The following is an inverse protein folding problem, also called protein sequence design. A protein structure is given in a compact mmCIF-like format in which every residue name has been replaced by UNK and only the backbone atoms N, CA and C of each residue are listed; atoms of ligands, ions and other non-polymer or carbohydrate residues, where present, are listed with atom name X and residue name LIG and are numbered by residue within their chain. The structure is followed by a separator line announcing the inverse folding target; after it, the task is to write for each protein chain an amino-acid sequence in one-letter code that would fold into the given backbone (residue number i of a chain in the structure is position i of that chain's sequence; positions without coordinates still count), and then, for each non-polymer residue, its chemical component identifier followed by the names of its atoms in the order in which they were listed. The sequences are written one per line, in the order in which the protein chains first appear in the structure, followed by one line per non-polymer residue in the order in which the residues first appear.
data_IF_272820140520
#
_entry.id   IF_272820140520
#
_cell.length_a   1.000
_cell.length_b   1.000
_cell.length_c   1.000
_cell.angle_alpha   90.00
_cell.angle_beta   90.00
_cell.angle_gamma   90.00
#
_symmetry.space_group_name_H-M   'P 1'
#
loop_
_entity.id
_entity.type
_entity.pdbx_description
1 polymer ?
#
# COMPACT_ATOMS: atom_id res chain seq x y z
N UNK A 1 11.54 11.98 8.17
CA UNK A 1 11.62 10.42 9.05
C UNK A 1 12.69 9.51 8.20
N UNK A 2 13.11 8.48 9.01
CA UNK A 2 14.19 7.59 8.18
C UNK A 2 14.51 6.41 8.56
N UNK A 3 14.57 5.20 7.60
CA UNK A 3 14.80 3.99 8.32
C UNK A 3 16.36 4.29 8.75
N UNK A 4 16.90 3.70 10.30
CA UNK A 4 18.08 3.96 10.24
C UNK A 4 19.16 2.37 10.06
N UNK A 5 18.33 1.54 10.43
CA UNK A 5 18.71 -0.24 10.12
C UNK A 5 17.33 -0.98 10.46
N UNK A 6 17.91 -1.75 9.31
CA UNK A 6 17.14 -3.29 9.79
C UNK A 6 17.65 -4.36 10.18
N UNK A 7 17.45 -5.40 11.06
CA UNK A 7 17.70 -7.12 10.80
C UNK A 7 17.05 -7.76 10.88
N UNK A 8 17.27 -8.61 10.23
CA UNK A 8 16.51 -9.92 9.51
C UNK A 8 17.09 -11.45 10.22
N UNK A 9 15.68 -12.34 10.44
CA UNK A 9 16.31 -13.12 11.23
C UNK A 9 15.36 -14.68 10.03
N UNK A 10 15.95 -15.29 9.57
CA UNK A 10 15.10 -16.77 9.07
C UNK A 10 14.00 -15.79 8.03
N UNK A 11 14.37 -14.97 7.12
CA UNK A 11 13.28 -14.28 6.29
C UNK A 11 13.57 -14.01 4.96
N UNK A 12 12.55 -14.95 4.13
CA UNK A 12 12.81 -14.98 2.52
C UNK A 12 14.02 -15.68 2.44
N UNK A 13 15.20 -15.55 2.15
CA UNK A 13 16.45 -16.06 1.97
C UNK A 13 17.72 -15.54 2.84
N UNK A 14 17.02 -15.16 3.59
CA UNK A 14 18.36 -13.94 4.31
C UNK A 14 17.82 -15.39 5.95
N UNK A 15 19.07 -16.00 6.34
CA UNK A 15 19.34 -16.58 7.64
C UNK A 15 19.56 -15.54 8.27
N UNK A 16 20.28 -14.23 8.57
CA UNK A 16 20.45 -13.43 9.18
C UNK A 16 21.05 -12.25 8.70
N UNK A 17 20.27 -10.88 8.17
CA UNK A 17 20.82 -10.05 7.72
C UNK A 17 21.19 -8.52 8.91
N UNK A 18 22.00 -7.32 8.71
CA UNK A 18 21.51 -6.68 9.40
C UNK A 18 22.31 -5.50 8.24
N UNK A 19 21.31 -4.52 8.33
CA UNK A 19 22.21 -2.78 7.07
C UNK A 19 21.73 -1.84 7.69
N UNK A 20 22.79 -1.16 7.95
CA UNK A 20 21.98 0.42 7.90
C UNK A 20 22.26 1.34 7.00
N UNK A 21 21.40 2.07 7.02
CA UNK A 21 20.97 2.93 5.81
C UNK A 21 21.45 4.72 6.26
N UNK A 22 21.69 4.97 5.29
CA UNK A 22 21.73 6.82 4.82
C UNK A 22 20.33 7.36 5.21
N UNK A 23 20.43 8.35 5.51
CA UNK A 23 19.26 9.85 5.49
C UNK A 23 18.76 9.99 3.94
N UNK A 24 19.31 9.56 3.10
CA UNK A 24 19.21 10.25 1.79
C UNK A 24 18.81 8.99 0.73
N UNK A 25 19.92 8.28 -0.02
CA UNK A 25 19.95 7.64 -1.11
C UNK A 25 20.97 6.43 -0.87
N UNK A 26 19.97 5.24 -1.19
CA UNK A 26 20.68 4.18 -0.62
C UNK A 26 20.45 3.12 -1.91
N UNK A 27 21.49 2.48 -2.08
CA UNK A 27 20.87 1.40 -3.58
C UNK A 27 21.88 -0.02 -3.15
N UNK A 28 20.99 -0.78 -3.51
CA UNK A 28 20.99 -2.03 -3.34
C UNK A 28 20.93 -2.59 -4.59
N UNK A 29 22.27 -3.37 -4.84
CA UNK A 29 22.25 -3.61 -6.11
C UNK A 29 22.68 -5.38 -6.29
N UNK A 30 22.90 -5.90 -7.48
CA UNK A 30 23.35 -7.32 -7.68
C UNK A 30 22.08 -8.40 -8.84
N UNK A 31 22.44 -9.00 -9.08
CA UNK A 31 22.04 -10.11 -10.15
C UNK A 31 20.31 -10.30 -9.54
N UNK A 32 19.62 -10.55 -10.62
CA UNK A 32 18.30 -11.14 -10.28
C UNK A 32 18.48 -11.96 -9.09
N UNK A 33 16.64 -12.20 -8.56
CA UNK A 33 16.78 -13.15 -7.20
C UNK A 33 18.10 -13.21 -5.88
N UNK A 34 18.43 -12.45 -6.08
CA UNK A 34 19.78 -12.75 -4.93
C UNK A 34 18.65 -12.00 -3.29
N UNK A 35 17.80 -11.43 -3.52
CA UNK A 35 17.46 -10.81 -2.61
C UNK A 35 16.80 -9.68 -2.41
N UNK A 36 17.59 -8.62 -3.28
CA UNK A 36 17.44 -7.64 -3.15
C UNK A 36 15.51 -6.57 -2.74
N UNK A 37 14.66 -7.24 -3.42
CA UNK A 37 13.35 -6.57 -3.15
C UNK A 37 12.89 -7.24 -2.07
N UNK A 38 13.54 -8.72 -0.98
CA UNK A 38 13.23 -8.93 0.17
C UNK A 38 13.51 -7.91 1.14
N UNK A 39 14.72 -7.26 1.33
CA UNK A 39 15.28 -5.78 1.87
C UNK A 39 13.89 -5.45 2.39
N UNK A 40 13.59 -4.58 0.59
CA UNK A 40 12.36 -3.85 0.58
C UNK A 40 11.05 -4.18 1.48
N UNK A 41 10.87 -5.44 1.25
CA UNK A 41 9.91 -6.33 1.69
C UNK A 41 9.66 -6.48 2.93
N UNK A 42 10.95 -6.32 3.92
CA UNK A 42 11.34 -6.55 5.22
C UNK A 42 10.39 -5.30 5.58
N UNK A 43 11.41 -3.89 4.82
CA UNK A 43 11.01 -2.30 5.40
C UNK A 43 9.39 -2.39 5.32
N UNK A 44 8.89 -2.93 4.16
CA UNK A 44 7.35 -2.74 4.26
C UNK A 44 6.76 -2.95 5.26
N UNK A 45 6.37 -4.09 5.67
CA UNK A 45 6.41 -5.25 6.35
C UNK A 45 6.52 -4.33 7.89
N UNK A 46 7.56 -4.07 7.77
CA UNK A 46 7.74 -2.76 9.39
C UNK A 46 6.34 -2.30 9.41
N UNK A 47 6.42 -1.46 8.48
CA UNK A 47 6.06 -0.19 8.44
C UNK A 47 4.44 -1.08 8.16
N UNK A 48 3.51 -1.61 7.33
CA UNK A 48 1.97 -2.04 7.31
C UNK A 48 1.80 -2.93 7.40
N UNK A 49 2.11 -4.31 8.03
CA UNK A 49 2.13 -5.21 8.55
C UNK A 49 1.95 -6.39 7.75
N UNK A 50 1.99 -6.03 6.83
CA UNK A 50 1.42 -6.91 5.24
C UNK A 50 2.40 -6.81 4.15
N UNK A 51 2.95 -7.39 3.38
CA UNK A 51 3.70 -8.06 2.25
C UNK A 51 2.74 -6.90 0.90
N UNK A 52 3.89 -5.92 0.54
CA UNK A 52 3.31 -5.48 -0.95
C UNK A 52 3.04 -6.73 -1.81
N UNK A 53 3.82 -7.78 -1.77
CA UNK A 53 3.43 -8.87 -2.67
C UNK A 53 2.33 -10.03 -2.22
N UNK A 54 1.18 -9.43 -1.30
CA UNK A 54 0.41 -10.30 -0.74
C UNK A 54 0.71 -11.65 -0.44
N UNK A 55 1.76 -12.06 0.15
CA UNK A 55 2.60 -13.02 0.31
C UNK A 55 1.87 -13.24 2.03
N UNK A 56 1.42 -14.53 2.16
CA UNK A 56 1.01 -14.55 3.47
C UNK A 56 2.23 -14.87 4.45
N UNK A 57 2.21 -14.71 5.73
CA UNK A 57 3.29 -14.75 7.02
C UNK A 57 3.93 -15.66 6.44
N UNK A 58 3.41 -17.27 6.63
CA UNK A 58 4.02 -18.32 6.65
C UNK A 58 5.20 -18.37 5.53
N UNK A 59 4.73 -17.78 4.41
CA UNK A 59 5.39 -17.93 3.05
C UNK A 59 6.60 -17.13 2.63
N UNK A 60 7.32 -16.07 3.91
CA UNK A 60 7.59 -14.81 4.34
C UNK A 60 8.98 -15.71 4.71
N UNK A 61 8.50 -16.93 5.48
CA UNK A 61 9.79 -17.40 7.01
C UNK A 61 10.03 -18.48 5.94
N UNK A 62 11.75 -18.43 6.11
CA UNK A 62 12.80 -19.22 5.61
C UNK A 62 12.62 -20.55 5.29
N UNK A 63 12.62 -21.13 4.53
CA UNK A 63 12.83 -22.61 4.21
C UNK A 63 13.40 -23.35 5.20
N UNK A 64 12.19 -24.35 5.72
CA UNK A 64 13.12 -25.46 6.92
C UNK A 64 12.75 -24.61 8.61
N UNK A 65 12.33 -23.52 8.80
CA UNK A 65 11.95 -22.57 9.68
C UNK A 65 10.64 -22.39 9.76
N UNK A 66 10.11 -22.20 11.37
CA UNK A 66 8.95 -22.25 11.74
C UNK A 66 8.39 -20.78 12.32
N UNK A 67 9.83 -19.99 12.12
CA UNK A 67 9.54 -18.48 12.50
C UNK A 67 10.37 -17.80 11.79
N UNK A 68 10.11 -16.51 11.78
CA UNK A 68 10.92 -15.21 11.13
C UNK A 68 11.21 -14.11 12.53
N UNK A 69 12.04 -13.08 11.98
CA UNK A 69 11.94 -11.83 13.04
C UNK A 69 12.51 -10.80 12.33
N UNK A 70 11.79 -9.71 12.28
CA UNK A 70 12.62 -8.39 11.76
C UNK A 70 12.43 -7.15 12.86
N UNK A 71 13.47 -6.37 12.89
CA UNK A 71 14.22 -5.59 13.67
C UNK A 71 14.25 -4.38 12.88
N UNK A 72 13.33 -3.31 12.52
CA UNK A 72 13.71 -1.87 12.33
C UNK A 72 13.98 -0.69 13.66
N UNK A 73 14.95 0.01 13.23
CA UNK A 73 15.06 1.04 13.93
C UNK A 73 14.64 2.18 12.83
N UNK A 74 14.15 2.46 13.34
CA UNK A 74 13.19 3.92 12.46
C UNK A 74 13.71 5.68 13.57
N UNK A 75 14.00 6.76 12.71
CA UNK A 75 14.18 8.08 13.18
C UNK A 75 13.39 8.75 13.18
N UNK A 76 12.52 9.69 13.80
CA UNK A 76 10.83 10.16 13.28
C UNK A 76 11.53 11.45 14.39
N UNK A 77 11.27 12.82 13.47
CA UNK A 77 11.59 14.29 14.73
C UNK A 77 12.24 13.70 15.77
N UNK A 78 13.97 13.23 15.57
CA UNK A 78 14.99 13.03 16.19
C UNK A 78 14.75 11.69 17.56
N UNK A 79 13.77 11.31 16.91
CA UNK A 79 13.21 10.26 18.09
C UNK A 79 13.42 8.92 17.59
N UNK A 80 14.02 7.85 18.13
CA UNK A 80 14.50 6.79 17.22
C UNK A 80 13.64 5.68 17.81
N UNK A 81 12.69 4.78 17.00
CA UNK A 81 12.02 4.07 17.32
C UNK A 81 12.14 2.31 17.02
N UNK A 82 12.03 1.82 17.73
CA UNK A 82 12.48 0.52 17.50
C UNK A 82 11.09 -0.66 17.14
N UNK A 83 10.71 -1.12 15.99
CA UNK A 83 10.16 -2.03 15.73
C UNK A 83 10.55 -3.25 15.36
N UNK A 84 10.10 -4.58 16.42
CA UNK A 84 10.00 -5.72 16.24
C UNK A 84 8.92 -6.46 16.31
N UNK A 85 8.88 -7.57 15.03
CA UNK A 85 8.11 -8.43 14.16
C UNK A 85 8.14 -10.10 14.34
N UNK A 86 7.71 -10.51 15.04
CA UNK A 86 7.63 -12.34 15.11
C UNK A 86 6.77 -12.73 14.36
N UNK A 87 7.02 -13.01 12.68
CA UNK A 87 6.26 -14.28 12.49
C UNK A 87 6.38 -15.39 12.78
N UNK A 88 5.05 -15.98 12.04
CA UNK A 88 5.01 -17.93 13.03
C UNK A 88 3.78 -17.93 12.21
N UNK A 89 4.58 -19.56 11.59
CA UNK A 89 3.67 -20.12 10.61
C UNK A 89 2.22 -20.64 11.42
N UNK A 90 2.06 -20.76 11.97
CA UNK A 90 1.01 -21.34 12.85
C UNK A 90 -0.56 -20.05 13.89
N UNK A 91 0.77 -19.58 14.30
CA UNK A 91 0.46 -18.26 15.27
C UNK A 91 -0.04 -16.87 14.34
N UNK A 92 -0.13 -15.91 15.22
CA UNK A 92 -0.85 -14.44 14.67
C UNK A 92 1.02 -14.30 15.01
N UNK A 93 1.13 -13.29 14.23
CA UNK A 93 2.40 -12.18 14.21
C UNK A 93 2.15 -11.58 15.88
N UNK A 94 3.45 -11.53 16.06
CA UNK A 94 3.68 -10.53 17.38
C UNK A 94 4.65 -9.14 16.92
N UNK A 95 4.18 -8.22 17.08
CA UNK A 95 4.35 -6.89 17.13
C UNK A 95 5.00 -6.09 18.41
N UNK A 96 5.88 -5.16 18.38
CA UNK A 96 6.24 -4.45 19.45
C UNK A 96 6.51 -3.11 19.52
N UNK A 97 6.82 -1.81 19.43
CA UNK A 97 7.38 -0.58 19.21
C UNK A 97 8.14 -0.44 20.55
N UNK A 98 9.34 0.17 21.09
CA UNK A 98 10.22 0.40 21.51
C UNK A 98 10.31 -0.71 23.03
N UNK A 99 10.16 -1.91 22.68
CA UNK A 99 9.72 -3.16 23.28
C UNK A 99 8.55 -3.35 23.80
N UNK A 100 7.75 -2.48 23.80
CA UNK A 100 6.71 -2.59 24.44
C UNK A 100 5.52 -3.17 23.12
N UNK A 101 4.90 -4.54 23.30
CA UNK A 101 4.00 -5.15 22.66
C UNK A 101 2.88 -4.78 22.19
N UNK A 102 2.46 -4.21 21.00
CA UNK A 102 0.96 -3.79 20.79
C UNK A 102 0.42 -4.48 20.26
N UNK A 103 -1.31 -4.35 20.79
CA UNK A 103 -2.37 -5.15 20.93
C UNK A 103 -3.09 -5.34 19.66
N UNK A 104 -3.40 -4.22 18.72
CA UNK A 104 -3.37 -3.64 17.56
C UNK A 104 -2.27 -3.26 16.90
N UNK A 105 -2.68 -3.40 15.14
CA UNK A 105 -1.81 -3.05 14.29
C UNK A 105 -2.03 -1.72 13.76
N UNK A 106 -3.40 -1.15 14.52
CA UNK A 106 -3.35 0.37 14.19
C UNK A 106 -2.61 1.50 15.46
N UNK A 107 -1.61 0.58 15.99
CA UNK A 107 -0.79 1.41 16.80
C UNK A 107 0.73 1.42 15.90
N UNK A 108 0.68 0.57 14.74
CA UNK A 108 1.83 0.62 14.05
C UNK A 108 1.16 2.08 13.03
N UNK A 109 0.69 1.86 12.55
CA UNK A 109 -0.15 2.97 11.44
C UNK A 109 0.28 4.42 12.05
N UNK A 110 0.80 5.41 10.65
CA UNK A 110 1.02 5.97 11.11
C UNK A 110 2.63 6.71 12.05
N UNK A 111 2.95 5.53 12.81
CA UNK A 111 4.37 5.72 12.98
C UNK A 111 5.32 6.04 12.19
N UNK A 112 5.56 5.34 10.75
CA UNK A 112 6.49 4.96 9.68
C UNK A 112 5.22 5.51 8.09
N UNK A 113 5.66 6.32 7.92
CA UNK A 113 4.95 6.50 6.28
C UNK A 113 6.13 6.09 5.56
N UNK A 114 5.70 4.75 4.52
CA UNK A 114 6.22 4.10 3.18
C UNK A 114 5.62 4.72 1.69
N UNK A 115 6.29 4.83 1.22
CA UNK A 115 5.99 4.82 -0.43
C UNK A 115 6.65 3.51 -1.43
N UNK A 116 5.64 2.72 -1.99
CA UNK A 116 6.13 1.41 -2.57
C UNK A 116 6.53 2.07 -3.89
N UNK A 117 7.81 2.08 -4.81
CA UNK A 117 7.30 1.95 -6.28
C UNK A 117 8.10 0.74 -6.54
N UNK A 118 7.19 -0.29 -7.67
CA UNK A 118 7.26 -1.54 -8.05
C UNK A 118 6.82 -1.66 -9.67
N UNK A 119 6.96 -2.62 -10.41
CA UNK A 119 6.91 -2.94 -11.66
C UNK A 119 5.15 -3.37 -11.56
N UNK A 120 4.82 -3.68 -10.21
CA UNK A 120 3.47 -3.30 -10.15
C UNK A 120 2.21 -3.18 -9.72
N UNK A 121 2.83 -1.43 -9.50
CA UNK A 121 2.10 -0.35 -9.56
C UNK A 121 1.41 0.14 -10.61
N UNK A 122 2.04 -0.84 -11.67
CA UNK A 122 0.52 -0.86 -13.39
C UNK A 122 -0.37 -1.22 -13.18
N UNK A 123 -0.66 -2.38 -12.30
CA UNK A 123 -1.66 -3.33 -11.77
C UNK A 123 -2.93 -2.19 -11.33
N UNK A 124 -2.48 -1.26 -10.84
CA UNK A 124 -3.15 -0.42 -10.45
C UNK A 124 -3.99 0.77 -11.19
N UNK A 125 -3.66 1.04 -13.04
CA UNK A 125 -4.21 1.17 -13.76
C UNK A 125 -5.00 0.24 -14.88
N UNK A 126 -4.29 -0.56 -14.58
CA UNK A 126 -4.44 -1.77 -15.79
C UNK A 126 -5.62 -3.08 -15.37
N UNK A 127 -5.33 -3.46 -14.18
CA UNK A 127 -6.09 -4.31 -13.21
C UNK A 127 -7.11 -4.34 -13.45
N UNK A 128 -8.46 -5.18 -12.25
CA UNK A 128 -9.50 -4.85 -12.02
C UNK A 128 -9.68 -4.23 -10.68
N UNK A 129 -11.00 -3.97 -10.14
CA UNK A 129 -11.15 -3.40 -8.77
C UNK A 129 -10.69 -3.54 -8.01
N UNK A 130 -9.99 -4.69 -7.59
CA UNK A 130 -9.27 -5.31 -6.59
C UNK A 130 -8.22 -4.38 -6.17
N UNK A 131 -7.43 -4.65 -7.15
CA UNK A 131 -6.06 -3.79 -6.93
C UNK A 131 -6.03 -2.27 -6.69
N UNK A 132 -7.46 -1.54 -7.20
CA UNK A 132 -7.18 -0.04 -7.21
C UNK A 132 -8.18 0.22 -6.06
N UNK A 133 -8.67 -0.61 -4.69
CA UNK A 133 -9.31 -0.57 -3.81
C UNK A 133 -8.36 -0.91 -2.83
N UNK A 134 -7.25 -1.82 -3.12
CA UNK A 134 -6.16 -2.14 -2.01
C UNK A 134 -5.44 -1.21 -1.91
N UNK A 135 -5.01 -0.20 -3.63
CA UNK A 135 -4.16 0.95 -3.20
C UNK A 135 -5.06 1.88 -2.47
N UNK A 136 -6.14 2.32 -2.26
CA UNK A 136 -6.80 3.05 -1.54
C UNK A 136 -6.82 2.95 0.06
N UNK A 137 -7.00 1.55 0.25
CA UNK A 137 -6.90 0.89 1.24
C UNK A 137 -5.33 1.54 2.44
N UNK A 138 -4.29 0.76 1.39
CA UNK A 138 -3.26 0.66 1.71
C UNK A 138 -2.61 2.55 2.22
N UNK A 139 -3.11 2.96 1.22
CA UNK A 139 -2.27 4.71 1.32
C UNK A 139 -3.17 5.37 2.31
N UNK A 140 -4.36 5.11 2.11
CA UNK A 140 -5.23 5.91 3.22
C UNK A 140 -4.92 5.43 5.30
N UNK A 141 -5.13 4.24 5.17
CA UNK A 141 -4.23 3.43 6.23
C UNK A 141 -3.16 4.21 6.99
N UNK A 142 -2.31 4.26 6.39
CA UNK A 142 -1.05 4.55 6.48
C UNK A 142 -1.43 6.85 6.66
N UNK A 143 -2.21 7.02 6.43
CA UNK A 143 -2.72 8.91 6.45
C UNK A 143 -3.18 8.57 8.36
N UNK A 144 -4.38 7.74 8.20
CA UNK A 144 -6.04 7.60 8.90
C UNK A 144 -5.85 6.58 9.94
N UNK A 145 -5.59 6.59 10.75
CA UNK A 145 -5.62 5.45 11.73
C UNK A 145 -7.27 5.22 12.07
N UNK A 146 -8.13 5.91 12.18
CA UNK A 146 -10.04 5.99 12.32
C UNK A 146 -10.11 5.72 10.77
N UNK A 147 -9.76 5.68 9.67
CA UNK A 147 -9.86 4.84 8.65
C UNK A 147 -9.58 3.19 8.61
N UNK A 148 -8.37 3.23 8.99
CA UNK A 148 -8.03 1.63 9.27
C UNK A 148 -8.45 0.82 10.55
N UNK A 149 -9.30 1.72 11.38
CA UNK A 149 -10.05 0.83 12.58
C UNK A 149 -11.42 0.67 11.47
N UNK A 150 -11.84 1.54 11.12
CA UNK A 150 -13.51 1.28 10.38
C UNK A 150 -13.27 0.14 9.38
N UNK A 151 -11.89 0.26 8.58
CA UNK A 151 -11.81 -0.56 7.60
C UNK A 151 -11.57 -2.12 8.18
N UNK A 152 -11.36 -2.44 9.44
CA UNK A 152 -11.00 -3.63 9.93
C UNK A 152 -12.18 -4.00 10.62
N UNK A 153 -13.20 -2.98 11.08
CA UNK A 153 -14.44 -3.06 11.61
C UNK A 153 -15.74 -3.25 10.47
N UNK A 154 -15.58 -3.01 9.75
CA UNK A 154 -16.51 -2.90 8.07
C UNK A 154 -16.07 -4.50 7.79
N UNK A 155 -14.38 -4.94 7.53
CA UNK A 155 -14.81 -6.03 6.56
C UNK A 155 -14.81 -7.09 8.00
N UNK A 156 -14.90 -6.92 9.42
CA UNK A 156 -15.11 -8.04 10.43
C UNK A 156 -17.04 -8.17 10.50
N UNK A 157 -17.39 -7.26 10.46
CA UNK A 157 -19.13 -7.22 10.12
C UNK A 157 -19.50 -7.71 9.12
N UNK A 158 -18.81 -7.59 7.54
CA UNK A 158 -19.07 -7.91 6.42
C UNK A 158 -19.02 -9.98 6.38
N UNK A 159 -18.32 -9.72 6.92
CA UNK A 159 -18.26 -11.30 7.39
C UNK A 159 -18.88 -11.98 7.98
N UNK A 160 -19.41 -11.34 8.88
CA UNK A 160 -20.84 -11.86 10.22
C UNK A 160 -21.86 -11.91 9.36
N UNK A 161 -22.11 -10.64 8.66
CA UNK A 161 -23.32 -10.80 7.51
C UNK A 161 -23.20 -11.13 6.69
N UNK A 162 -22.43 -11.90 6.00
CA UNK A 162 -22.40 -12.77 4.92
C UNK A 162 -22.36 -14.36 5.34
N UNK A 163 -21.72 -14.69 6.87
CA UNK A 163 -22.29 -15.60 7.44
C UNK A 163 -23.58 -15.82 7.49
N UNK A 164 -23.90 -15.07 8.43
CA UNK A 164 -26.16 -14.95 8.74
C UNK A 164 -26.48 -14.86 7.30
N UNK A 165 -26.27 -13.95 6.53
CA UNK A 165 -26.99 -14.76 5.16
C UNK A 165 -27.05 -16.15 4.42
N UNK A 166 -26.07 -16.88 4.60
CA UNK A 166 -25.54 -18.02 4.18
C UNK A 166 -26.41 -18.94 5.34
N UNK A 167 -27.20 -18.54 6.82
CA UNK A 167 -27.74 -19.29 7.54
C UNK A 167 -29.35 -18.96 7.68
N UNK A 168 -30.13 -17.85 7.05
CA UNK A 168 -31.15 -17.60 6.96
C UNK A 168 -31.62 -18.45 5.48
N UNK A 169 -31.07 -18.50 4.50
CA UNK A 169 -31.17 -19.70 3.45
C UNK A 169 -31.61 -20.96 4.28
N UNK A 170 -31.12 -21.44 5.29
CA UNK A 170 -31.76 -22.85 6.00
C UNK A 170 -32.64 -22.48 6.91
N UNK A 171 -32.64 -21.01 7.69
CA UNK A 171 -33.79 -20.83 8.62
C UNK A 171 -33.86 -19.77 8.39
N UNK A 172 -34.79 -18.99 8.20
CA UNK A 172 -35.67 -18.25 7.70
C UNK A 172 -35.63 -17.32 9.08
N UNK A 173 -35.96 -17.86 10.45
CA UNK A 173 -36.59 -17.47 11.25
C UNK A 173 -35.84 -16.02 12.41
N UNK A 174 -34.32 -16.02 11.40
CA UNK A 174 -33.04 -15.61 12.24
C UNK A 174 -32.84 -13.89 11.21
N UNK A 175 -34.06 -14.06 10.14
CA UNK A 175 -33.56 -12.65 9.24
C UNK A 175 -33.79 -11.11 10.17
N UNK A 176 -34.66 -11.13 10.94
CA UNK A 176 -34.56 -10.52 11.82
C UNK A 176 -33.60 -9.44 12.82
N UNK A 177 -32.32 -10.58 12.73
CA UNK A 177 -30.99 -10.37 13.19
C UNK A 177 -30.39 -9.52 12.68
N UNK A 178 -30.42 -9.44 11.17
CA UNK A 178 -30.28 -8.50 9.78
C UNK A 178 -30.23 -6.72 10.71
N UNK A 179 -30.94 -6.77 11.27
CA UNK A 179 -31.02 -5.47 11.44
C UNK A 179 -29.95 -4.71 11.93
N UNK A 180 -28.94 -5.14 13.13
CA UNK A 180 -28.25 -4.85 13.67
C UNK A 180 -26.79 -5.02 13.10
N UNK A 181 -26.51 -5.82 12.06
CA UNK A 181 -25.37 -6.40 11.24
C UNK A 181 -25.36 -4.98 10.05
N UNK A 182 -26.52 -4.95 9.50
CA UNK A 182 -27.11 -3.83 8.51
C UNK A 182 -26.79 -2.36 9.16
N UNK A 183 -27.31 -2.11 10.29
CA UNK A 183 -26.73 -0.48 10.81
C UNK A 183 -25.77 -0.57 11.62
N UNK A 184 -24.49 -1.42 11.87
CA UNK A 184 -23.26 -1.29 11.92
C UNK A 184 -22.45 -1.51 10.35
N UNK A 185 -22.86 -2.12 9.52
CA UNK A 185 -22.34 -2.09 8.16
C UNK A 185 -22.43 -0.72 7.61
N UNK A 186 -23.93 -0.12 7.34
CA UNK A 186 -23.51 1.39 6.76
C UNK A 186 -23.13 2.03 7.72
N UNK A 187 -22.91 2.31 9.06
CA UNK A 187 -22.34 3.31 10.00
C UNK A 187 -21.15 3.42 9.60
N UNK A 188 -20.29 1.93 9.43
CA UNK A 188 -18.59 1.83 9.23
C UNK A 188 -18.16 2.45 7.69
N UNK A 189 -19.07 1.80 6.65
CA UNK A 189 -19.16 2.10 5.41
C UNK A 189 -19.36 3.53 4.79
N UNK A 190 -20.32 4.25 5.50
CA UNK A 190 -20.22 5.61 5.24
C UNK A 190 -18.95 6.30 5.40
N UNK A 191 -18.72 6.32 6.56
CA UNK A 191 -17.36 6.30 6.90
C UNK A 191 -16.09 5.93 5.67
N UNK A 192 -16.01 5.01 5.10
CA UNK A 192 -14.85 4.31 4.60
C UNK A 192 -15.12 5.16 3.33
N UNK A 193 -16.56 5.44 3.09
CA UNK A 193 -16.67 6.19 1.11
C UNK A 193 -16.11 7.42 1.18
N UNK A 194 -17.04 8.46 2.43
CA UNK A 194 -16.00 9.34 2.77
C UNK A 194 -15.01 9.57 2.80
N UNK A 195 -14.35 8.70 3.20
CA UNK A 195 -12.75 8.69 3.52
C UNK A 195 -12.31 8.64 1.93
N UNK A 196 -12.49 7.89 1.26
CA UNK A 196 -12.08 7.64 -0.27
C UNK A 196 -12.30 8.42 -0.84
N UNK A 197 -13.72 8.97 -0.80
CA UNK A 197 -13.78 10.24 -1.90
C UNK A 197 -13.20 11.53 -1.71
N UNK A 198 -12.78 11.54 -0.30
CA UNK A 198 -11.97 12.81 0.00
C UNK A 198 -10.18 12.66 -0.42
N UNK A 199 -9.53 11.11 -0.50
CA UNK A 199 -8.46 11.14 -0.96
C UNK A 199 -8.91 11.18 -2.11
N UNK A 200 -9.13 11.09 -2.98
CA UNK A 200 -9.21 10.93 -4.69
C UNK A 200 -9.20 12.33 -4.87
N UNK A 201 -10.39 13.24 -4.39
CA UNK A 201 -10.47 14.26 -4.26
C UNK A 201 -8.47 15.15 -4.28
N UNK A 202 -8.14 15.29 -3.06
CA UNK A 202 -6.90 15.32 -2.80
C UNK A 202 -5.35 15.03 -4.09
N UNK A 203 -5.50 13.50 -4.45
CA UNK A 203 -4.91 13.13 -5.57
C UNK A 203 -5.33 13.70 -6.51
N UNK A 204 -6.29 14.10 -7.04
CA UNK A 204 -6.67 15.04 -8.23
C UNK A 204 -6.53 16.40 -8.16
N UNK A 205 -6.20 16.94 -7.43
CA UNK A 205 -5.76 18.35 -6.80
C UNK A 205 -4.43 18.61 -6.86
N UNK A 206 -3.50 17.33 -6.80
CA UNK A 206 -1.52 17.22 -7.24
C UNK A 206 -1.72 16.62 -8.73
N UNK A 207 -2.58 15.39 -8.67
CA UNK A 207 -1.50 14.97 -9.92
C UNK A 207 -1.95 15.20 -11.17
N UNK A 208 -2.88 16.33 -11.44
CA UNK A 208 -3.21 17.52 -12.89
C UNK A 208 -1.81 17.83 -13.16
N UNK A 209 -0.92 18.61 -11.94
CA UNK A 209 -0.01 19.40 -12.68
C UNK A 209 0.70 18.32 -12.82
N UNK A 210 1.88 17.46 -11.62
CA UNK A 210 2.32 16.84 -12.19
C UNK A 210 2.21 15.99 -13.28
N UNK A 211 1.31 15.26 -14.11
CA UNK A 211 1.12 14.68 -14.96
C UNK A 211 0.85 15.74 -16.29
N UNK A 212 0.60 16.76 -16.22
CA UNK A 212 1.36 17.94 -17.23
C UNK A 212 2.67 18.22 -17.24
N UNK A 213 3.45 18.06 -16.21
CA UNK A 213 4.87 18.63 -16.27
C UNK A 213 5.49 17.36 -16.95
N UNK A 214 4.89 16.14 -16.71
CA UNK A 214 5.75 14.45 -17.68
C UNK A 214 5.48 14.91 -18.69
N UNK A 215 4.21 14.62 -18.74
CA UNK A 215 3.65 14.88 -20.35
C UNK A 215 4.29 15.83 -21.39
N UNK A 216 4.36 17.51 -20.82
CA UNK A 216 4.82 18.47 -21.53
C UNK A 216 3.36 19.11 -21.76
N UNK A 217 2.34 19.58 -20.99
CA UNK A 217 0.80 19.71 -21.27
C UNK A 217 0.20 19.04 -22.54
N UNK A 218 0.78 18.05 -23.10
CA UNK A 218 -0.07 17.06 -23.82
C UNK A 218 -0.99 16.33 -23.55
N UNK A 219 -1.98 16.31 -21.78
CA UNK A 219 -2.72 15.08 -21.79
C UNK A 219 -3.12 15.49 -20.43
N UNK A 220 -4.20 15.75 -20.06
CA UNK A 220 -4.99 16.04 -18.87
C UNK A 220 -5.69 14.93 -18.52
N UNK A 221 -4.90 14.25 -17.06
CA UNK A 221 -5.51 13.27 -16.43
C UNK A 221 -6.72 13.46 -15.31
N UNK A 222 -7.61 12.72 -14.83
CA UNK A 222 -8.27 12.56 -14.09
C UNK A 222 -8.89 11.42 -13.07
N UNK A 223 -8.36 11.25 -11.60
CA UNK A 223 -8.41 10.00 -11.58
C UNK A 223 -10.70 10.46 -11.13
N UNK A 224 -11.44 9.69 -11.09
CA UNK A 224 -12.64 9.65 -10.54
C UNK A 224 -13.26 8.12 -9.57
N UNK A 225 -13.74 8.73 -8.40
CA UNK A 225 -13.97 7.93 -7.64
C UNK A 225 -15.45 7.50 -8.19
N UNK A 226 -15.35 6.02 -7.94
CA UNK A 226 -16.88 5.60 -8.34
C UNK A 226 -17.51 4.38 -7.41
N UNK A 227 -18.03 5.02 -6.38
CA UNK A 227 -18.90 4.33 -5.50
C UNK A 227 -19.70 2.90 -5.98
N UNK A 228 -19.61 2.32 -5.44
CA UNK A 228 -21.15 1.05 -5.60
C UNK A 228 -22.34 1.83 -5.30
N UNK A 229 -22.08 2.91 -4.32
CA UNK A 229 -23.70 3.25 -3.60
C UNK A 229 -23.05 4.56 -2.85
N UNK A 230 -23.59 5.52 -3.34
CA UNK A 230 -22.97 6.92 -2.39
C UNK A 230 -23.29 6.92 -1.23
N UNK A 231 -22.45 7.77 -0.46
CA UNK A 231 -22.79 7.63 1.12
C UNK A 231 -24.38 7.55 2.04
N UNK A 232 -25.00 9.18 1.21
CA UNK A 232 -26.78 9.33 1.87
C UNK A 232 -27.53 8.01 1.59
N UNK A 233 -27.22 7.32 0.19
CA UNK A 233 -28.43 6.43 0.11
C UNK A 233 -27.85 4.89 0.34
N UNK A 234 -27.14 4.91 1.15
CA UNK A 234 -25.89 3.44 1.74
C UNK A 234 -26.93 2.74 2.20
N UNK A 235 -27.93 3.46 3.57
CA UNK A 235 -28.92 2.45 4.09
C UNK A 235 -29.87 2.23 3.26
N UNK A 236 -30.49 3.11 2.62
CA UNK A 236 -31.76 2.66 2.03
C UNK A 236 -31.57 1.57 0.61
N UNK A 237 -30.30 1.57 0.23
CA UNK A 237 -30.07 0.61 -0.65
C UNK A 237 -29.56 -0.87 -0.02
N UNK A 238 -29.26 -0.97 1.71
CA UNK A 238 -29.05 -1.95 1.65
C UNK A 238 -30.25 -2.98 1.89
N UNK A 239 -30.97 -1.95 2.89
CA UNK A 239 -32.46 -2.40 3.22
C UNK A 239 -33.41 -3.04 2.29
N UNK A 240 -33.31 -2.28 0.76
CA UNK A 240 -34.02 -2.76 -0.44
C UNK A 240 -33.50 -3.59 -1.05
N UNK A 241 -32.05 -3.69 -1.01
CA UNK A 241 -31.31 -4.95 -1.33
C UNK A 241 -31.19 -6.60 -0.43
N UNK A 242 -31.86 -6.16 1.01
CA UNK A 242 -32.22 -7.31 1.54
C UNK A 242 -32.09 -9.14 0.76
N UNK A 243 -33.69 -8.79 0.50
CA UNK A 243 -33.84 -9.79 -0.09
C UNK A 243 -33.12 -10.56 -1.30
N UNK A 244 -32.59 -9.50 -1.59
CA UNK A 244 -31.44 -10.18 -2.85
C UNK A 244 -30.05 -10.77 -2.30
N UNK A 245 -30.12 -9.71 -1.50
CA UNK A 245 -28.72 -10.48 -0.47
C UNK A 245 -28.86 -11.81 0.49
N UNK A 246 -29.86 -12.25 0.66
CA UNK A 246 -30.60 -13.26 1.56
C UNK A 246 -29.98 -14.65 0.18
N UNK A 247 -30.62 -13.83 -1.58
CA UNK A 247 -30.89 -15.29 -2.00
C UNK A 247 -29.46 -15.08 -2.35
N UNK A 248 -28.67 -14.48 -2.90
CA UNK A 248 -27.23 -14.57 -3.15
C UNK A 248 -26.66 -15.10 -2.26
N UNK A 249 -26.67 -15.29 -0.70
CA UNK A 249 -26.05 -15.51 0.66
C UNK A 249 -24.80 -14.41 0.57
N UNK A 250 -24.51 -13.34 -0.06
CA UNK A 250 -23.65 -12.54 -0.02
C UNK A 250 -24.00 -10.57 -0.02
N UNK A 251 -23.20 -10.08 0.38
CA UNK A 251 -23.57 -8.86 0.18
C UNK A 251 -23.35 -8.11 -0.74
N UNK A 252 -24.06 -7.72 -1.59
CA UNK A 252 -23.74 -7.00 -3.02
C UNK A 252 -23.66 -5.55 -3.29
N UNK A 253 -24.14 -4.89 -1.91
CA UNK A 253 -24.06 -3.08 -1.87
C UNK A 253 -22.88 -2.95 -0.88
N UNK A 254 -22.28 -1.85 -0.85
CA UNK A 254 -20.88 -1.09 0.10
C UNK A 254 -19.87 -1.11 -0.75
N UNK A 255 -18.60 -0.38 0.14
CA UNK A 255 -17.21 -0.18 -0.28
C UNK A 255 -16.23 -1.34 -0.34
N UNK A 256 -16.72 -2.49 -0.02
CA UNK A 256 -16.06 -3.62 -0.14
C UNK A 256 -16.51 -3.83 -1.98
N UNK A 257 -17.49 -2.66 -2.37
CA UNK A 257 -17.73 -3.23 -4.45
C UNK A 257 -17.08 -2.19 -4.94
N UNK A 258 -16.51 -0.97 -4.26
CA UNK A 258 -15.97 0.29 -5.07
C UNK A 258 -15.01 0.40 -6.22
N UNK A 259 -14.82 1.50 -6.81
CA UNK A 259 -13.60 1.43 -7.90
C UNK A 259 -13.48 2.79 -7.72
N UNK A 260 -12.37 3.31 -8.53
CA UNK A 260 -12.02 4.75 -9.43
C UNK A 260 -11.54 3.99 -10.56
N UNK A 261 -11.88 5.37 -11.37
CA UNK A 261 -10.85 4.87 -12.95
C UNK A 261 -10.07 6.34 -13.06
N UNK A 262 -9.65 5.89 -13.99
CA UNK A 262 -7.87 6.45 -13.95
C UNK A 262 -8.34 6.95 -15.83
N UNK A 263 -8.46 8.15 -16.22
CA UNK A 263 -8.59 8.74 -17.21
C UNK A 263 -7.68 10.16 -17.50
N UNK A 264 -7.63 9.64 -19.02
CA UNK A 264 -6.34 10.39 -19.81
C UNK A 264 -7.32 11.32 -20.84
N UNK A 265 -7.38 12.80 -20.95
CA UNK A 265 -8.58 13.29 -22.37
C UNK A 265 -9.40 12.73 -22.37
N UNK A 266 -10.34 12.50 -21.14
CA UNK A 266 -12.09 11.74 -20.94
C UNK A 266 -12.29 9.99 -21.43
N UNK A 267 -10.77 9.61 -21.60
CA UNK A 267 -10.81 8.08 -22.14
C UNK A 267 -10.39 7.45 -20.70
N UNK A 268 -11.05 6.28 -20.65
CA UNK A 268 -10.64 5.44 -19.45
C UNK A 268 -9.13 4.49 -20.09
N UNK A 269 -8.08 4.92 -19.11
CA UNK A 269 -7.02 4.75 -19.85
C UNK A 269 -6.82 2.87 -19.35
N UNK A 270 -7.31 2.18 -18.54
CA UNK A 270 -7.39 0.75 -18.91
C UNK A 270 -8.00 0.19 -19.91
N UNK A 271 -8.79 0.82 -20.51
CA UNK A 271 -9.46 0.23 -21.66
C UNK A 271 -8.73 0.77 -23.27
N UNK A 272 -8.54 2.22 -23.37
CA UNK A 272 -8.35 2.75 -23.96
C UNK A 272 -6.71 3.41 -24.35
N UNK A 273 -6.15 3.21 -22.93
CA UNK A 273 -4.67 4.05 -22.65
C UNK A 273 -3.95 3.11 -23.67
N UNK A 274 -2.54 3.65 -24.10
CA UNK A 274 -1.41 3.10 -24.59
C UNK A 274 -0.92 2.21 -23.50
N UNK A 275 0.39 1.35 -24.02
CA UNK A 275 1.24 1.26 -22.86
C UNK A 275 2.12 1.86 -22.13
N UNK A 276 2.21 3.41 -23.05
CA UNK A 276 2.71 4.50 -22.72
C UNK A 276 1.89 5.51 -21.54
N UNK A 277 1.08 5.83 -21.79
CA UNK A 277 0.20 6.56 -20.52
C UNK A 277 -0.32 5.27 -19.86
N UNK A 278 -0.63 4.21 -19.47
CA UNK A 278 -0.47 3.37 -18.76
C UNK A 278 0.70 3.49 -17.60
N UNK A 279 1.57 3.35 -18.22
CA UNK A 279 2.98 3.98 -17.30
C UNK A 279 3.22 5.51 -17.36
N UNK A 280 2.51 6.06 -17.33
CA UNK A 280 2.91 7.71 -17.50
C UNK A 280 1.70 8.22 -16.46
N UNK A 281 0.61 7.18 -16.51
CA UNK A 281 -0.61 7.55 -15.31
C UNK A 281 -0.26 6.96 -14.50
N UNK A 282 0.62 5.48 -14.20
CA UNK A 282 0.48 4.98 -12.61
C UNK A 282 2.01 5.78 -11.66
N UNK A 283 2.92 6.32 -12.41
CA UNK A 283 3.64 6.98 -12.33
C UNK A 283 3.20 8.45 -12.02
N UNK A 284 2.50 9.11 -12.69
CA UNK A 284 2.01 10.17 -11.97
C UNK A 284 0.93 9.76 -10.91
N UNK A 285 0.93 9.15 -10.45
CA UNK A 285 0.03 8.52 -9.19
C UNK A 285 0.26 8.31 -8.17
N UNK A 286 1.80 8.28 -8.07
CA UNK A 286 2.60 7.46 -7.51
C UNK A 286 3.42 8.40 -7.08
N UNK A 287 3.94 9.41 -8.18
CA UNK A 287 4.25 10.35 -7.30
C UNK A 287 3.55 12.21 -6.97
N UNK A 288 1.86 11.72 -7.01
CA UNK A 288 0.71 12.39 -6.34
C UNK A 288 0.92 12.29 -5.04
N UNK A 289 0.75 10.99 -5.03
CA UNK A 289 1.21 10.33 -3.32
C UNK A 289 2.19 10.67 -2.45
N UNK A 290 3.12 11.12 -3.24
CA UNK A 290 4.57 11.31 -2.58
C UNK A 290 4.30 12.88 -1.87
N UNK A 291 3.38 13.79 -3.12
CA UNK A 291 3.08 14.62 -2.31
C UNK A 291 2.24 15.00 -1.09
N UNK A 292 0.78 14.28 -1.55
CA UNK A 292 -0.25 13.98 -0.75
C UNK A 292 0.43 13.78 1.04
N UNK A 293 0.87 12.71 1.07
CA UNK A 293 1.65 12.39 2.07
C UNK A 293 2.44 13.01 2.92
N UNK A 294 3.50 14.00 1.92
CA UNK A 294 4.29 15.02 2.46
C UNK A 294 3.29 16.25 3.01
N UNK A 295 1.96 16.55 2.45
CA UNK A 295 1.33 17.35 2.76
C UNK A 295 0.41 17.46 4.47
N UNK A 296 0.16 15.92 4.12
CA UNK A 296 -0.72 15.54 5.28
C UNK A 296 0.37 15.51 6.98
N UNK A 297 1.25 14.66 6.90
CA UNK A 297 1.93 14.41 7.57
C UNK A 297 2.91 15.25 8.52
N UNK A 298 3.22 16.37 7.04
CA UNK A 298 4.27 17.78 7.51
C UNK A 298 5.45 17.19 7.80
N UNK A 299 5.95 16.06 7.26
CA UNK A 299 7.64 15.17 7.20
C UNK A 299 7.45 14.59 5.64
N UNK A 300 8.50 14.24 5.62
CA UNK A 300 8.77 12.98 4.13
C UNK A 300 8.64 11.81 4.15
N UNK A 301 8.03 10.80 3.71
CA UNK A 301 8.13 9.49 4.04
C UNK A 301 9.49 9.11 3.50
N UNK A 302 9.18 7.47 3.47
CA UNK A 302 10.77 6.98 3.60
C UNK A 302 10.11 6.33 1.92
N UNK A 303 10.48 6.26 0.89
CA UNK A 303 10.76 5.73 -0.54
C UNK A 303 11.60 4.20 -0.43
N UNK A 304 10.78 3.32 -0.97
CA UNK A 304 11.45 1.58 -1.53
C UNK A 304 11.36 1.91 -3.38
N UNK A 305 12.59 1.54 -4.00
CA UNK A 305 12.07 1.72 -5.42
C UNK A 305 12.67 0.50 -5.70
N UNK A 306 11.75 -0.51 -5.88
CA UNK A 306 11.73 -1.58 -6.58
C UNK A 306 11.92 -1.69 -8.15
N UNK A 307 13.33 -1.84 -8.68
CA UNK A 307 14.11 -2.47 -9.94
C UNK A 307 12.97 -1.37 -11.02
N UNK A 308 12.66 -0.37 -10.57
CA UNK A 308 11.47 0.68 -11.31
C UNK A 308 12.58 1.52 -12.11
N UNK A 309 13.87 2.04 -11.86
CA UNK A 309 14.08 2.70 -12.95
C UNK A 309 14.79 1.92 -13.98
N UNK A 310 14.75 0.77 -14.37
CA UNK A 310 15.13 0.21 -15.62
C UNK A 310 13.81 0.37 -16.40
N UNK A 311 12.64 0.11 -16.11
CA UNK A 311 11.06 -0.02 -16.72
C UNK A 311 10.86 1.76 -17.18
N UNK A 312 11.95 3.13 -16.65
CA UNK A 312 11.28 3.95 -17.14
C UNK A 312 12.67 4.67 -17.83
N UNK A 313 12.10 4.94 -18.77
CA UNK A 313 12.13 6.28 -20.15
C UNK A 313 12.75 7.33 -19.05
N UNK A 314 13.71 8.14 -19.80
CA UNK A 314 14.73 9.41 -19.86
C UNK A 314 13.97 10.20 -18.60
N UNK A 315 12.41 10.92 -19.79
CA UNK A 315 11.53 11.66 -19.01
C UNK A 315 11.10 11.12 -17.85
N UNK A 316 10.73 10.34 -17.38
CA UNK A 316 9.95 10.05 -16.35
C UNK A 316 10.96 8.85 -15.09
N UNK A 317 12.12 8.83 -15.72
CA UNK A 317 13.30 8.58 -14.50
C UNK A 317 13.43 10.48 -14.00
N UNK A 318 13.77 11.51 -14.56
CA UNK A 318 14.24 12.88 -14.32
C UNK A 318 12.95 13.13 -13.42
N UNK A 319 11.46 12.87 -13.51
CA UNK A 319 10.65 13.23 -13.24
C UNK A 319 10.40 12.95 -11.40
N UNK A 320 10.78 11.47 -11.42
CA UNK A 320 10.64 10.11 -10.27
C UNK A 320 12.26 11.00 -9.55
N UNK A 321 13.31 11.05 -10.08
CA UNK A 321 14.76 12.00 -9.48
C UNK A 321 14.32 12.95 -8.57
N UNK A 322 13.49 14.01 -9.18
CA UNK A 322 13.24 15.61 -8.98
C UNK A 322 12.65 15.20 -7.31
N UNK A 323 11.65 13.88 -7.26
CA UNK A 323 10.83 14.10 -6.10
C UNK A 323 12.07 13.37 -4.94
N UNK A 324 13.27 12.55 -5.30
CA UNK A 324 13.61 12.44 -4.27
C UNK A 324 14.71 13.40 -3.48
N UNK A 325 14.90 14.93 -3.80
CA UNK A 325 15.27 15.27 -2.98
C UNK A 325 14.70 15.52 -1.66
N UNK A 326 16.22 15.32 -0.54
CA UNK A 326 15.54 15.31 1.12
C UNK A 326 14.11 14.38 1.57
N UNK A 327 14.39 13.31 0.42
CA UNK A 327 13.40 12.60 0.88
C UNK A 327 14.39 10.50 1.15
N UNK A 328 14.44 10.13 2.21
CA UNK A 328 14.97 8.75 2.73
C UNK A 328 14.55 7.67 1.25
N UNK A 329 15.64 7.71 0.02
CA UNK A 329 14.96 6.69 -0.45
C UNK A 329 16.01 5.13 -0.72
N UNK A 330 15.26 4.11 -0.71
CA UNK A 330 15.91 2.80 -0.57
C UNK A 330 15.81 2.18 -2.26
N UNK A 331 16.96 1.83 -3.01
CA UNK A 331 16.77 1.83 -4.74
C UNK A 331 16.94 0.04 -5.06
N UNK A 332 16.51 -0.49 -5.26
CA UNK A 332 17.20 -1.79 -5.47
C UNK A 332 17.54 -2.10 -7.59
N UNK A 333 18.24 -2.38 -7.83
CA UNK A 333 18.90 -2.78 -9.78
C UNK A 333 19.68 -3.58 -9.75
N UNK A 334 19.77 -4.26 -11.30
CA UNK A 334 20.26 -5.68 -10.88
C UNK A 334 22.12 -4.88 -11.38
N UNK A 335 22.28 -3.80 -11.77
CA UNK A 335 23.50 -3.30 -11.99
C UNK A 335 23.55 -1.78 -11.57
N UNK A 336 25.11 -1.37 -10.85
CA UNK A 336 25.28 0.06 -10.89
C UNK A 336 25.27 1.06 -11.99
N UNK A 337 24.06 1.40 -12.20
CA UNK A 337 23.96 2.37 -13.27
C UNK A 337 24.54 3.44 -13.35
N UNK A 338 25.56 3.70 -14.20
CA UNK A 338 25.91 4.97 -14.04
C UNK A 338 24.80 6.40 -14.10
N UNK A 339 24.21 5.97 -14.52
CA UNK A 339 22.79 7.48 -15.17
C UNK A 339 22.73 7.80 -13.15
N UNK A 340 22.38 6.64 -12.34
CA UNK A 340 21.99 7.02 -11.08
C UNK A 340 23.35 7.60 -10.35
N UNK A 341 24.63 7.17 -10.38
CA UNK A 341 25.63 7.93 -10.30
C UNK A 341 25.87 9.45 -10.56
N UNK A 342 25.40 9.71 -11.44
CA UNK A 342 25.41 11.19 -12.74
C UNK A 342 24.27 12.15 -12.34
N UNK A 343 23.19 11.90 -11.79
CA UNK A 343 22.28 12.67 -11.32
C UNK A 343 21.91 12.74 -9.91
N UNK A 344 22.49 11.54 -9.05
CA UNK A 344 21.91 11.89 -7.83
C UNK A 344 23.46 11.55 -6.83
N UNK A 345 23.27 12.34 -5.74
CA UNK A 345 24.17 12.03 -4.96
C UNK A 345 23.80 10.48 -3.91
N UNK A 346 24.50 9.49 -3.85
CA UNK A 346 24.78 8.18 -3.12
C UNK A 346 25.19 8.21 -2.20
N UNK A 347 24.50 8.03 -1.16
CA UNK A 347 25.29 7.92 0.25
C UNK A 347 25.63 6.53 0.59
N UNK A 348 24.51 5.66 0.38
CA UNK A 348 25.28 3.84 0.60
C UNK A 348 25.36 3.23 -0.70
N UNK A 349 26.00 2.05 -0.71
CA UNK A 349 26.07 1.36 -2.21
C UNK A 349 26.19 0.05 -1.02
N UNK A 350 25.23 -0.27 -1.57
CA UNK A 350 25.14 -2.32 -0.76
C UNK A 350 24.87 -3.43 -1.99
N UNK A 351 26.27 -4.25 -2.50
CA UNK A 351 26.16 -5.50 -3.27
C UNK A 351 25.34 -6.49 -2.32
N UNK A 352 24.32 -6.81 -3.02
CA UNK A 352 24.01 -8.25 -2.08
C UNK A 352 23.51 -9.36 -3.79
N UNK A 353 24.34 -10.31 -2.69
CA UNK A 353 24.71 -11.58 -3.23
C UNK A 353 24.61 -13.10 -2.27
N UNK A 354 23.48 -13.79 -2.57
CA UNK A 354 23.04 -15.04 -2.09
C UNK A 354 22.14 -14.80 -0.78
N UNK A 355 21.45 -13.66 -0.92
CA UNK A 355 21.29 -13.31 1.00
C UNK A 355 22.22 -12.82 1.49
N UNK A 356 23.11 -12.58 1.29
CA UNK A 356 24.44 -11.42 1.93
C UNK A 356 24.59 -10.28 1.58
N UNK A 357 25.66 -9.31 1.92
CA UNK A 357 26.07 -8.36 1.78
C UNK A 357 27.52 -8.73 1.82
N UNK A 358 28.05 -8.74 0.15
CA UNK A 358 29.19 -8.71 0.28
C UNK A 358 29.92 -7.64 -0.64
#
# INVERSE_FOLDING_TARGET
MYVESIALKNFRNYKELDINFSKNINILYGDNAQGKTNILEAIYIAATTKSHRNSKDKDIIEFGHDESHIRLILNKLDVSHRIDMHLRKNQSKGVAIDSIPIRRSTELFGLINIIMFSPEDLSVVKNGPGERRRFMDMEICQLSRIYYSNLLKYNKILDQRNNLLKQIYFNPSIEDTLDIWDDQLVETGISIINERKNFIEMINNIIKDIHKGITSDKEKIEIKYEPNVEADYFKDVVTNKRQMDIKNSVTMTGPHRDDFGVYINDNDVRVYGSQGQQRTAALSLKLAEIELVKKIINDNPILLLDDVMSELDSKRRDALLEQLKDIQTIITCTGYDDFIRQRVEVDKIYKISEGRIV
#
